data_IF_767649441152
#
_entry.id   IF_767649441152
#
_cell.length_a   1.000
_cell.length_b   1.000
_cell.length_c   1.000
_cell.angle_alpha   90.00
_cell.angle_beta   90.00
_cell.angle_gamma   90.00
#
_symmetry.space_group_name_H-M   'P 1'
#
loop_
_entity.id
_entity.type
_entity.pdbx_description
1 polymer ?
#
# COMPACT_ATOMS: atom_id res chain seq x y z
N UNK A 1 -61.91 -5.98 -22.22
CA UNK A 1 -61.33 -6.60 -21.58
C UNK A 1 -60.24 -6.27 -21.51
N UNK A 2 -59.15 -5.12 -21.44
CA UNK A 2 -58.03 -4.81 -21.35
C UNK A 2 -56.87 -5.53 -21.38
N UNK A 3 -55.37 -5.98 -22.56
CA UNK A 3 -54.81 -6.32 -22.76
C UNK A 3 -54.28 -4.97 -22.08
N UNK A 4 -53.84 -4.96 -20.80
CA UNK A 4 -52.97 -3.73 -20.76
C UNK A 4 -52.38 -4.79 -18.98
N UNK A 5 -51.12 -4.84 -19.10
CA UNK A 5 -50.12 -6.08 -18.26
C UNK A 5 -48.98 -6.35 -18.67
N UNK A 6 -48.86 -6.32 -19.84
CA UNK A 6 -47.74 -7.44 -20.39
C UNK A 6 -46.59 -6.59 -21.07
N UNK A 7 -46.67 -4.94 -20.90
CA UNK A 7 -45.61 -4.18 -21.56
C UNK A 7 -44.65 -3.45 -19.98
N UNK A 8 -45.50 -3.24 -18.99
CA UNK A 8 -44.82 -2.73 -17.77
C UNK A 8 -44.22 -3.69 -17.27
N UNK A 9 -44.32 -4.91 -16.83
CA UNK A 9 -43.61 -5.73 -16.56
C UNK A 9 -42.45 -6.09 -17.11
N UNK A 10 -42.02 -6.13 -18.23
CA UNK A 10 -40.44 -5.87 -19.43
C UNK A 10 -39.80 -4.81 -18.45
N UNK A 11 -40.60 -3.75 -18.76
CA UNK A 11 -39.63 -2.70 -18.26
C UNK A 11 -38.71 -2.35 -16.77
N UNK A 12 -39.96 -2.81 -15.93
CA UNK A 12 -38.90 -2.96 -14.47
C UNK A 12 -38.06 -3.92 -14.52
N UNK A 13 -38.14 -5.07 -15.43
CA UNK A 13 -37.05 -5.80 -15.36
C UNK A 13 -35.36 -5.15 -15.40
N UNK A 14 -35.52 -4.64 -16.33
CA UNK A 14 -33.93 -4.12 -16.73
C UNK A 14 -33.72 -2.60 -15.79
N UNK A 15 -34.63 -2.27 -14.78
CA UNK A 15 -34.12 -0.98 -13.71
C UNK A 15 -33.58 -2.37 -12.83
N UNK A 16 -34.37 -3.50 -11.99
CA UNK A 16 -33.85 -4.47 -11.17
C UNK A 16 -32.69 -5.10 -11.56
N UNK A 17 -32.09 -5.50 -12.64
CA UNK A 17 -30.75 -5.65 -13.25
C UNK A 17 -29.78 -4.89 -13.20
N UNK A 18 -29.88 -3.70 -13.68
CA UNK A 18 -29.36 -2.72 -13.16
C UNK A 18 -29.10 -2.49 -11.95
N UNK A 19 -30.28 -2.41 -11.18
CA UNK A 19 -29.62 -1.76 -9.94
C UNK A 19 -28.98 -2.33 -9.71
N UNK A 20 -29.41 -3.92 -9.50
CA UNK A 20 -28.29 -5.16 -8.90
C UNK A 20 -26.62 -4.66 -9.45
N UNK A 21 -26.78 -4.88 -10.30
CA UNK A 21 -25.26 -4.75 -10.86
C UNK A 21 -24.39 -3.53 -10.54
N UNK A 22 -25.46 -2.13 -9.84
CA UNK A 22 -24.51 -1.21 -9.61
C UNK A 22 -24.17 -1.54 -8.28
N UNK A 23 -25.04 -2.28 -7.64
CA UNK A 23 -25.20 -2.45 -5.98
C UNK A 23 -23.93 -3.31 -5.75
N UNK A 24 -24.01 -4.61 -6.74
CA UNK A 24 -22.58 -5.22 -6.44
C UNK A 24 -21.59 -4.71 -7.03
N UNK A 25 -21.01 -3.95 -7.75
CA UNK A 25 -20.09 -2.76 -8.36
C UNK A 25 -19.76 -1.86 -7.09
N UNK A 26 -20.56 -1.48 -6.63
CA UNK A 26 -20.35 -0.32 -5.79
C UNK A 26 -19.84 -0.98 -4.40
N UNK A 27 -20.45 -2.33 -4.35
CA UNK A 27 -20.18 -2.90 -2.86
C UNK A 27 -18.61 -3.76 -2.86
N UNK A 28 -18.51 -3.82 -4.57
CA UNK A 28 -16.88 -4.34 -4.67
C UNK A 28 -15.74 -3.42 -4.46
N UNK A 29 -16.07 -1.95 -4.81
CA UNK A 29 -15.35 -1.05 -4.62
C UNK A 29 -15.25 -0.47 -3.51
N UNK A 30 -16.19 -0.79 -2.31
CA UNK A 30 -16.53 -0.65 -0.82
C UNK A 30 -15.12 -1.21 0.19
N UNK A 31 -15.60 -2.46 -0.54
CA UNK A 31 -14.59 -3.76 0.35
C UNK A 31 -13.16 -3.17 -0.37
N UNK A 32 -13.08 -3.43 -1.55
CA UNK A 32 -11.38 -2.94 -2.15
C UNK A 32 -10.88 -1.97 -1.69
N UNK A 33 -11.33 -0.90 -1.45
CA UNK A 33 -11.30 0.50 -0.84
C UNK A 33 -10.79 0.14 0.37
N UNK A 34 -11.84 -0.62 1.59
CA UNK A 34 -11.73 -0.41 3.05
C UNK A 34 -10.32 -1.52 3.08
N UNK A 35 -9.94 -2.97 2.42
CA UNK A 35 -9.18 -3.49 2.37
C UNK A 35 -7.74 -2.92 2.40
N UNK A 36 -7.53 -2.29 1.11
CA UNK A 36 -6.59 -1.18 0.82
C UNK A 36 -6.03 -0.37 2.09
N UNK A 37 -6.76 0.73 2.28
CA UNK A 37 -6.82 1.55 3.71
C UNK A 37 -6.22 0.94 5.04
N UNK A 38 -6.84 -0.64 5.14
CA UNK A 38 -6.20 -1.17 6.67
C UNK A 38 -5.20 -1.58 6.32
N UNK A 39 -4.05 -1.86 5.14
CA UNK A 39 -2.95 -2.33 4.69
C UNK A 39 -1.87 -1.06 4.81
N UNK A 40 -2.38 0.12 4.14
CA UNK A 40 -1.82 1.63 4.63
C UNK A 40 -1.50 2.11 5.91
N UNK A 41 -1.92 1.24 6.80
CA UNK A 41 -2.22 2.05 8.10
C UNK A 41 -0.63 1.47 8.48
N UNK A 42 -0.34 -0.10 8.38
CA UNK A 42 0.83 -0.71 9.20
C UNK A 42 2.03 0.24 8.76
N UNK A 43 2.14 0.04 7.18
CA UNK A 43 3.24 0.83 6.38
C UNK A 43 3.59 2.12 7.57
N UNK A 44 2.37 2.63 7.78
CA UNK A 44 2.48 4.44 7.95
C UNK A 44 3.08 4.47 9.65
N UNK A 45 2.56 3.11 10.71
CA UNK A 45 3.06 2.90 11.58
C UNK A 45 4.22 2.47 11.48
N UNK A 46 4.88 1.67 11.05
CA UNK A 46 6.49 1.59 10.69
C UNK A 46 7.00 2.87 10.65
N UNK A 47 6.67 3.28 9.57
CA UNK A 47 7.56 4.75 9.33
C UNK A 47 7.33 5.92 10.58
N UNK A 48 6.24 6.15 11.18
CA UNK A 48 5.97 6.80 12.40
C UNK A 48 7.25 6.21 13.46
N UNK A 49 7.60 5.03 13.33
CA UNK A 49 9.25 4.09 13.94
C UNK A 49 9.82 4.83 14.00
N UNK A 50 10.42 5.26 12.77
CA UNK A 50 11.89 5.98 12.88
C UNK A 50 11.43 7.38 13.32
N UNK A 51 13.06 8.01 14.16
CA UNK A 51 12.80 9.24 14.90
C UNK A 51 13.50 10.00 13.72
N UNK A 52 12.61 11.44 13.52
CA UNK A 52 12.88 12.34 12.56
C UNK A 52 14.23 12.83 12.90
N UNK A 53 14.85 12.51 14.28
CA UNK A 53 15.65 13.50 14.51
C UNK A 53 16.82 12.74 15.79
N UNK A 54 18.19 13.05 15.33
CA UNK A 54 19.05 12.47 16.01
C UNK A 54 20.07 13.23 16.36
N UNK A 55 20.92 12.92 17.50
CA UNK A 55 22.01 13.77 18.46
C UNK A 55 23.46 13.00 17.84
N UNK A 56 23.77 14.21 17.05
CA UNK A 56 25.48 13.95 16.13
C UNK A 56 26.41 14.11 17.52
N UNK A 57 27.37 13.87 17.43
CA UNK A 57 28.51 14.37 17.69
C UNK A 57 29.54 14.74 16.83
N UNK A 58 29.75 15.82 17.04
CA UNK A 58 30.59 16.75 15.94
C UNK A 58 31.91 17.02 15.94
N UNK A 59 33.31 16.74 15.96
CA UNK A 59 34.20 17.35 16.21
C UNK A 59 34.40 18.74 16.06
N UNK A 60 34.76 19.96 16.85
CA UNK A 60 35.12 21.16 16.49
C UNK A 60 36.51 21.34 17.21
N UNK A 61 37.67 21.10 16.31
CA UNK A 61 38.83 20.65 16.90
C UNK A 61 39.33 20.25 17.87
N UNK A 62 39.58 20.58 19.57
CA UNK A 62 39.55 19.80 20.66
C UNK A 62 38.46 19.53 21.62
N UNK A 63 36.95 20.32 20.80
CA UNK A 63 35.74 20.14 21.66
C UNK A 63 34.72 18.55 20.70
N UNK A 64 34.10 18.03 21.48
CA UNK A 64 32.70 17.57 21.11
C UNK A 64 31.83 17.81 21.27
N UNK A 65 30.90 18.74 20.17
CA UNK A 65 30.06 19.61 20.46
C UNK A 65 28.43 18.46 19.78
N UNK A 66 27.60 18.36 20.73
CA UNK A 66 26.76 17.62 20.39
C UNK A 66 25.42 18.99 19.25
N UNK A 67 25.02 18.03 18.29
CA UNK A 67 24.12 18.88 16.86
C UNK A 67 23.05 17.68 16.91
N UNK A 68 21.61 18.46 16.94
CA UNK A 68 20.85 18.00 16.79
C UNK A 68 20.58 17.94 15.01
N UNK A 69 20.38 16.83 14.16
CA UNK A 69 20.36 16.61 12.79
C UNK A 69 18.88 15.98 12.79
N UNK A 70 18.62 16.13 11.26
CA UNK A 70 17.72 15.02 10.99
C UNK A 70 18.38 13.67 10.54
N UNK A 71 17.49 12.22 11.03
CA UNK A 71 18.04 11.30 11.00
C UNK A 71 18.15 11.26 9.48
N UNK A 72 17.50 11.64 8.64
CA UNK A 72 18.08 10.90 7.14
C UNK A 72 19.18 12.01 6.56
N UNK A 73 19.79 12.72 7.36
CA UNK A 73 20.78 13.01 7.20
C UNK A 73 22.27 12.62 7.31
N UNK A 74 22.13 11.27 8.43
CA UNK A 74 22.89 10.51 8.90
C UNK A 74 23.66 9.80 7.67
N UNK A 75 25.00 9.65 7.73
CA UNK A 75 25.76 8.98 7.00
C UNK A 75 26.28 7.80 7.94
N UNK A 76 27.14 7.09 7.05
CA UNK A 76 28.28 5.90 7.66
C UNK A 76 29.43 6.51 8.56
N UNK A 77 29.54 5.48 9.28
CA UNK A 77 30.55 6.56 10.37
C UNK A 77 30.30 7.59 11.47
N UNK A 78 29.38 8.37 11.13
CA UNK A 78 28.77 9.20 11.83
C UNK A 78 28.49 8.77 13.36
N UNK A 79 28.88 9.40 14.38
CA UNK A 79 28.99 9.04 15.94
C UNK A 79 27.51 9.67 16.23
N UNK A 80 26.90 9.22 17.27
CA UNK A 80 25.07 9.93 17.55
C UNK A 80 25.43 9.03 19.29
N UNK A 81 24.75 10.06 19.71
CA UNK A 81 24.21 9.51 21.12
C UNK A 81 22.52 9.75 21.31
N UNK A 82 22.88 8.31 21.80
CA UNK A 82 21.05 7.90 22.44
C UNK A 82 21.15 7.56 23.66
N UNK A 83 19.72 7.90 24.44
CA UNK A 83 19.67 8.23 25.92
C UNK A 83 17.96 7.33 25.59
N UNK A 84 17.88 6.81 27.17
CA UNK A 84 16.72 6.16 27.81
C UNK A 84 15.14 6.91 27.18
N UNK A 85 14.53 6.03 26.71
CA UNK A 85 13.52 6.56 25.36
C UNK A 85 13.37 7.07 24.31
N UNK A 86 14.85 6.96 23.95
CA UNK A 86 15.03 7.32 22.51
C UNK A 86 14.72 6.52 21.52
N UNK A 87 14.21 6.27 20.47
CA UNK A 87 14.54 5.33 19.16
C UNK A 87 15.73 5.62 17.95
N UNK A 88 16.31 4.53 17.70
CA UNK A 88 17.40 3.98 17.47
C UNK A 88 17.18 4.87 15.81
N UNK A 89 17.93 5.95 15.50
CA UNK A 89 17.58 6.14 13.69
C UNK A 89 18.75 5.76 12.66
N UNK A 90 19.31 5.09 12.99
CA UNK A 90 20.33 4.55 12.13
C UNK A 90 20.46 2.98 12.54
N UNK A 91 21.33 2.20 11.80
CA UNK A 91 21.46 0.83 12.11
C UNK A 91 23.01 0.78 12.46
N UNK A 92 23.76 0.73 13.66
CA UNK A 92 24.66 0.93 14.14
C UNK A 92 25.68 -0.21 15.40
N UNK A 93 26.84 0.50 15.70
CA UNK A 93 27.43 -0.69 16.81
C UNK A 93 27.54 0.43 17.81
N UNK A 94 27.32 0.15 19.04
CA UNK A 94 28.16 -0.03 20.36
C UNK A 94 29.31 0.73 20.50
N UNK A 95 29.81 2.20 20.72
CA UNK A 95 31.01 2.25 20.79
C UNK A 95 31.18 2.18 22.18
N UNK A 96 30.05 2.84 23.35
CA UNK A 96 30.16 3.20 24.64
C UNK A 96 28.84 3.46 25.10
N UNK A 97 29.00 2.64 26.56
CA UNK A 97 27.65 2.85 27.39
C UNK A 97 27.10 0.82 27.12
N UNK A 98 25.99 1.19 27.90
CA UNK A 98 25.25 -0.28 27.80
C UNK A 98 23.79 0.24 27.72
N UNK A 99 22.91 -0.73 26.73
CA UNK A 99 21.75 -0.55 26.30
C UNK A 99 20.86 -1.63 26.67
N UNK A 100 19.66 -1.27 27.26
CA UNK A 100 18.40 -2.22 27.06
C UNK A 100 17.59 -2.11 26.06
N UNK A 101 16.92 -2.66 25.04
CA UNK A 101 16.21 -2.61 24.05
C UNK A 101 15.01 -3.43 23.83
N UNK A 102 14.18 -2.90 23.40
CA UNK A 102 13.25 -3.07 23.11
C UNK A 102 13.33 -3.49 21.21
N UNK A 103 13.36 -4.65 20.71
CA UNK A 103 13.27 -4.67 19.17
C UNK A 103 12.03 -5.91 18.97
N UNK A 104 10.81 -5.45 19.29
CA UNK A 104 9.56 -6.40 19.48
C UNK A 104 9.32 -5.68 17.92
N UNK A 105 9.66 -4.67 17.28
CA UNK A 105 8.76 -4.04 16.40
C UNK A 105 9.44 -5.24 15.20
N UNK A 106 10.47 -5.37 15.35
CA UNK A 106 11.85 -5.93 14.36
C UNK A 106 11.84 -7.50 13.97
N UNK A 107 11.57 -8.48 15.40
CA UNK A 107 11.28 -9.68 15.89
C UNK A 107 10.00 -10.26 15.88
N UNK A 108 9.22 -9.30 16.67
CA UNK A 108 7.95 -9.78 17.68
C UNK A 108 8.02 -10.38 18.71
N UNK A 109 8.73 -10.43 18.84
CA UNK A 109 9.41 -10.99 20.40
C UNK A 109 9.35 -9.33 21.52
N UNK A 110 8.47 -9.61 22.15
CA UNK A 110 8.91 -8.32 23.56
C UNK A 110 9.89 -9.11 24.21
N UNK A 111 11.18 -9.15 24.35
CA UNK A 111 11.84 -9.43 25.34
C UNK A 111 12.82 -8.24 25.51
N UNK A 112 13.81 -7.95 26.29
CA UNK A 112 14.54 -6.50 26.38
C UNK A 112 15.56 -7.29 25.96
N UNK A 113 16.19 -6.79 25.48
CA UNK A 113 17.75 -7.40 25.21
C UNK A 113 18.67 -6.46 25.93
N UNK A 114 19.63 -6.99 26.44
CA UNK A 114 20.54 -5.73 26.92
C UNK A 114 22.25 -6.13 26.20
N UNK A 115 23.02 -4.97 25.51
CA UNK A 115 23.88 -4.92 24.53
C UNK A 115 24.87 -3.83 24.79
N UNK A 116 25.83 -4.16 24.89
CA UNK A 116 26.95 -3.70 25.11
C UNK A 116 27.91 -3.44 23.87
N UNK A 117 29.03 -2.68 24.66
CA UNK A 117 30.10 -2.50 23.43
C UNK A 117 30.41 -3.51 22.14
N UNK A 118 30.44 -2.95 21.18
CA UNK A 118 30.83 -3.82 20.23
C UNK A 118 29.97 -4.64 20.01
N UNK A 119 28.57 -4.50 20.04
CA UNK A 119 27.29 -5.44 19.68
C UNK A 119 26.31 -4.48 18.85
N UNK A 120 25.60 -5.00 17.71
CA UNK A 120 24.90 -3.98 16.74
C UNK A 120 23.75 -4.04 17.63
N UNK A 121 23.04 -2.76 16.87
CA UNK A 121 21.79 -2.25 17.22
C UNK A 121 21.21 -2.09 16.00
N UNK A 122 19.74 -1.98 16.02
CA UNK A 122 19.08 -1.83 14.38
C UNK A 122 17.99 -0.73 14.84
N UNK A 123 17.80 0.32 13.41
CA UNK A 123 17.33 1.38 13.72
C UNK A 123 15.42 0.79 13.66
N UNK A 124 14.52 1.99 14.50
CA UNK A 124 13.39 1.82 15.12
C UNK A 124 13.37 1.37 16.38
N UNK A 125 14.44 0.03 16.74
CA UNK A 125 14.43 -0.21 18.70
C UNK A 125 14.09 0.80 19.29
N UNK A 126 13.40 0.44 20.48
CA UNK A 126 13.58 1.53 21.51
C UNK A 126 14.49 1.43 22.56
N UNK A 127 14.80 2.30 23.22
CA UNK A 127 15.66 2.08 24.64
C UNK A 127 14.75 2.01 25.70
N UNK A 128 14.92 0.96 26.39
CA UNK A 128 14.06 0.87 27.62
C UNK A 128 14.56 1.51 28.45
N UNK A 129 15.79 1.35 28.56
CA UNK A 129 17.21 1.90 29.83
C UNK A 129 18.71 2.07 29.37
N UNK A 130 19.33 2.90 29.67
CA UNK A 130 20.51 3.25 29.71
C UNK A 130 20.65 4.00 28.80
N UNK A 131 22.07 4.54 28.86
CA UNK A 131 22.20 5.64 27.25
C UNK A 131 23.88 5.50 26.76
N UNK A 132 24.30 5.59 25.51
CA UNK A 132 25.55 5.32 24.98
C UNK A 132 25.65 5.70 23.31
N UNK A 133 27.10 5.60 23.33
CA UNK A 133 26.78 6.10 21.88
C UNK A 133 26.98 5.48 20.74
N UNK A 134 26.93 5.47 19.46
CA UNK A 134 26.63 4.38 18.61
C UNK A 134 27.41 5.05 17.76
N UNK A 135 28.08 4.18 16.22
CA UNK A 135 28.96 4.28 15.69
C UNK A 135 27.51 3.53 14.47
N UNK A 136 27.16 4.93 13.47
CA UNK A 136 26.05 4.52 12.39
C UNK A 136 27.17 3.67 11.15
N UNK A 137 26.46 2.28 11.09
CA UNK A 137 26.87 1.28 10.25
C UNK A 137 25.67 1.49 8.85
N UNK A 138 24.78 1.72 8.80
CA UNK A 138 24.05 1.61 7.49
C UNK A 138 22.76 2.94 8.15
N UNK A 139 22.28 3.44 6.95
CA UNK A 139 21.50 4.49 6.85
C UNK A 139 20.18 3.87 5.93
N UNK A 140 19.06 5.20 6.04
CA UNK A 140 18.29 4.73 5.03
C UNK A 140 17.76 3.82 4.76
N UNK A 141 17.69 3.65 3.63
CA UNK A 141 17.10 2.31 2.90
C UNK A 141 18.01 1.12 3.03
N UNK A 142 19.26 1.26 3.30
CA UNK A 142 20.40 -0.02 3.61
C UNK A 142 19.99 -0.50 4.69
N UNK A 143 19.40 0.49 6.33
CA UNK A 143 18.91 0.11 7.32
C UNK A 143 18.41 -1.07 7.60
N UNK A 144 18.16 -1.79 8.23
CA UNK A 144 17.31 -3.17 8.72
C UNK A 144 15.90 -2.74 8.18
N UNK A 145 14.79 -1.58 8.76
CA UNK A 145 14.18 -1.25 8.89
C UNK A 145 13.65 -0.40 7.37
N UNK A 146 14.41 0.15 6.67
CA UNK A 146 14.50 0.54 5.48
C UNK A 146 14.55 -0.86 4.61
N UNK A 147 15.00 -1.57 4.40
CA UNK A 147 15.06 -2.49 4.06
C UNK A 147 13.30 -3.65 4.06
N UNK A 148 13.09 -3.60 5.30
CA UNK A 148 11.67 -4.12 5.71
C UNK A 148 10.66 -3.33 4.87
N UNK A 149 10.90 -2.32 4.83
CA UNK A 149 9.86 -1.09 4.12
C UNK A 149 9.98 -1.18 2.51
N UNK A 150 10.55 -1.25 2.25
CA UNK A 150 10.92 -1.65 0.94
C UNK A 150 10.63 -3.06 0.28
N UNK A 151 10.91 -4.22 1.16
CA UNK A 151 10.03 -5.31 1.02
C UNK A 151 8.72 -5.52 0.58
N UNK A 152 7.89 -4.81 1.76
CA UNK A 152 6.82 -4.90 1.57
C UNK A 152 6.22 -3.95 1.27
N UNK A 153 6.98 -2.22 0.48
CA UNK A 153 6.37 -2.01 -0.71
C UNK A 153 6.54 -2.69 -2.21
N UNK A 154 7.65 -3.82 -2.57
CA UNK A 154 7.67 -4.48 -3.69
C UNK A 154 6.62 -5.39 -3.78
N UNK A 155 6.46 -5.83 -2.60
CA UNK A 155 5.08 -7.16 -2.37
C UNK A 155 4.09 -6.64 -2.58
N UNK A 156 3.81 -5.17 -2.49
CA UNK A 156 2.14 -4.57 -3.13
C UNK A 156 2.20 -4.13 -4.72
N UNK A 157 3.11 -3.95 -5.18
CA UNK A 157 3.33 -3.23 -6.60
C UNK A 157 3.24 -4.86 -7.08
N UNK A 158 3.32 -6.20 -6.97
CA UNK A 158 3.30 -7.15 -8.11
C UNK A 158 1.59 -7.37 -7.27
N UNK A 159 0.93 -7.11 -8.47
CA UNK A 159 -0.83 -7.24 -9.00
C UNK A 159 -0.59 -8.59 -9.47
N UNK A 160 -1.42 -9.29 -8.58
CA UNK A 160 -1.34 -10.76 -8.40
C UNK A 160 -1.72 -10.96 -10.35
N UNK A 161 -1.00 -12.29 -10.15
CA UNK A 161 -0.96 -12.36 -12.01
C UNK A 161 -1.98 -12.71 -12.55
N UNK A 162 -3.39 -13.45 -11.88
CA UNK A 162 -4.73 -12.88 -12.29
C UNK A 162 -5.39 -12.39 -12.12
N UNK A 163 -4.82 -11.08 -11.62
CA UNK A 163 -5.72 -9.64 -12.15
C UNK A 163 -4.73 -8.90 -13.34
N UNK A 164 -3.96 -8.99 -13.60
CA UNK A 164 -2.80 -8.83 -14.50
C UNK A 164 -3.77 -9.25 -16.25
N UNK A 165 -3.72 -10.72 -15.94
CA UNK A 165 -4.88 -11.51 -16.44
C UNK A 165 -6.01 -11.42 -16.89
N UNK A 166 -6.95 -10.77 -15.89
CA UNK A 166 -8.12 -10.37 -15.94
C UNK A 166 -8.37 -8.90 -17.08
N UNK A 167 -7.43 -8.19 -16.43
CA UNK A 167 -7.21 -6.91 -16.62
C UNK A 167 -7.02 -6.84 -18.57
N UNK A 168 -6.31 -7.74 -18.85
CA UNK A 168 -5.76 -8.27 -20.21
C UNK A 168 -6.96 -8.43 -20.97
N UNK A 169 -7.96 -9.44 -20.62
CA UNK A 169 -8.78 -9.89 -21.48
C UNK A 169 -9.65 -9.31 -21.29
N UNK A 170 -9.86 -8.36 -19.79
CA UNK A 170 -11.17 -6.91 -19.86
C UNK A 170 -11.15 -6.33 -21.39
N UNK A 171 -9.52 -5.68 -21.11
CA UNK A 171 -9.02 -4.55 -22.70
C UNK A 171 -9.51 -5.05 -23.91
N UNK A 172 -9.45 -6.20 -24.29
CA UNK A 172 -9.98 -6.64 -25.66
C UNK A 172 -11.41 -6.91 -25.76
N UNK A 173 -11.81 -7.31 -24.64
CA UNK A 173 -12.94 -8.24 -24.79
C UNK A 173 -14.20 -7.13 -24.66
N UNK A 174 -14.13 -6.03 -23.76
CA UNK A 174 -15.02 -4.98 -23.69
C UNK A 174 -15.49 -4.26 -24.87
N UNK A 175 -14.38 -3.33 -25.69
CA UNK A 175 -14.28 -3.07 -27.24
C UNK A 175 -14.74 -3.97 -28.40
N UNK A 176 -14.22 -5.75 -27.99
CA UNK A 176 -14.92 -6.32 -29.17
C UNK A 176 -16.89 -6.59 -29.54
N UNK A 177 -17.03 -6.15 -27.73
CA UNK A 177 -18.16 -6.95 -27.75
C UNK A 177 -19.04 -5.21 -28.07
N UNK A 178 -18.57 -3.82 -28.05
CA UNK A 178 -18.72 -2.66 -28.60
C UNK A 178 -18.80 -2.56 -29.41
N UNK A 179 -18.29 -3.21 -30.47
CA UNK A 179 -18.17 -3.10 -31.86
C UNK A 179 -18.69 -4.44 -32.32
N UNK A 180 -19.42 -5.29 -31.94
CA UNK A 180 -20.42 -6.25 -32.19
C UNK A 180 -21.65 -5.84 -32.20
N UNK A 181 -21.94 -5.29 -30.90
CA UNK A 181 -22.96 -4.36 -30.29
C UNK A 181 -23.48 -3.30 -31.20
N UNK A 182 -22.48 -2.57 -32.09
CA UNK A 182 -23.09 -1.22 -32.79
C UNK A 182 -23.52 -1.82 -34.27
N UNK A 183 -22.53 -2.94 -34.77
CA UNK A 183 -22.49 -3.61 -35.93
C UNK A 183 -23.98 -4.18 -36.01
N UNK A 184 -24.22 -5.26 -34.90
CA UNK A 184 -25.49 -5.74 -34.79
C UNK A 184 -26.76 -4.42 -35.20
N UNK A 185 -26.68 -3.51 -34.44
CA UNK A 185 -27.59 -2.71 -34.41
C UNK A 185 -27.57 -1.87 -35.92
N UNK A 186 -26.35 -1.35 -36.74
CA UNK A 186 -26.70 -0.81 -37.68
C UNK A 186 -27.03 -1.99 -38.80
N UNK A 187 -27.31 -3.11 -38.74
CA UNK A 187 -27.46 -4.10 -39.68
C UNK A 187 -28.55 -4.17 -39.64
N UNK A 188 -29.48 -4.69 -38.35
CA UNK A 188 -30.72 -4.86 -37.99
C UNK A 188 -31.43 -3.32 -38.37
N UNK A 189 -31.11 -1.66 -37.83
CA UNK A 189 -31.89 -0.68 -38.55
C UNK A 189 -31.51 -0.46 -40.31
N UNK A 190 -30.49 -0.65 -40.79
CA UNK A 190 -30.50 -0.68 -42.62
C UNK A 190 -30.45 -1.97 -43.39
N UNK A 191 -30.06 -3.24 -43.30
CA UNK A 191 -30.57 -4.27 -43.50
C UNK A 191 -31.78 -4.86 -43.78
N UNK A 192 -32.25 -5.04 -42.67
CA UNK A 192 -33.49 -5.80 -41.69
C UNK A 192 -34.92 -4.95 -41.56
N UNK A 193 -34.60 -3.19 -42.00
CA UNK A 193 -35.40 -2.87 -42.08
C UNK A 193 -36.50 -2.89 -40.79
N UNK A 194 -35.49 -3.27 -39.68
CA UNK A 194 -36.56 -3.28 -38.45
C UNK A 194 -37.22 -2.17 -37.62
N UNK A 195 -38.10 -1.60 -36.31
CA UNK A 195 -38.16 -0.65 -36.19
C UNK A 195 -36.91 -0.33 -35.04
N UNK A 196 -36.62 1.02 -34.90
CA UNK A 196 -35.44 1.19 -34.53
C UNK A 196 -35.65 0.70 -32.76
N UNK A 197 -36.78 0.79 -32.24
CA UNK A 197 -36.58 -0.07 -30.61
C UNK A 197 -36.31 -1.84 -30.55
N UNK A 198 -36.63 -1.98 -31.89
CA UNK A 198 -35.81 -3.51 -31.94
C UNK A 198 -34.83 -3.63 -32.19
N UNK A 199 -34.49 -3.15 -33.35
CA UNK A 199 -33.10 -2.79 -33.13
C UNK A 199 -31.66 -2.31 -31.88
N UNK A 200 -32.28 -1.80 -31.13
CA UNK A 200 -31.94 -0.95 -29.75
C UNK A 200 -31.81 -2.39 -29.01
N UNK A 201 -32.80 -3.39 -28.91
CA UNK A 201 -33.10 -4.05 -28.06
C UNK A 201 -32.40 -5.60 -28.89
N UNK A 202 -32.03 -5.46 -29.43
CA UNK A 202 -31.35 -6.71 -30.36
C UNK A 202 -30.10 -6.70 -29.94
N UNK A 203 -29.29 -4.88 -29.91
CA UNK A 203 -27.81 -4.94 -29.78
C UNK A 203 -28.00 -4.38 -28.19
N UNK A 204 -28.66 -4.49 -27.21
CA UNK A 204 -28.41 -3.96 -26.42
C UNK A 204 -28.40 -5.80 -25.60
N UNK A 205 -28.77 -6.58 -26.43
CA UNK A 205 -29.17 -8.27 -26.08
C UNK A 205 -27.58 -8.99 -26.05
N UNK A 206 -26.61 -8.56 -27.23
CA UNK A 206 -25.62 -8.80 -27.49
C UNK A 206 -24.19 -8.04 -26.68
N UNK A 207 -24.87 -6.52 -26.27
CA UNK A 207 -24.09 -6.22 -24.97
C UNK A 207 -23.82 -7.22 -23.92
N UNK A 208 -25.18 -7.39 -23.06
CA UNK A 208 -25.48 -8.12 -21.88
C UNK A 208 -24.81 -9.39 -21.87
N UNK A 209 -24.48 -9.99 -23.01
CA UNK A 209 -23.34 -11.17 -23.26
C UNK A 209 -21.91 -11.14 -22.15
#
# INVERSE_FOLDING_TARGET
ITHYGSAEVHDFLFFETTSTIITLVLLGYVIEHKAVQRTTTILRDLYKTQPEKAKKLVQNGLNQDLEVVNASSLVEDDIILVNTGDRIPADGMIIHGTLTLDEAMLTGESEHLQKEKGQEVFSGSLIVDGNGTLRVTKTGKESTIGKIIELVKQSRSDKPSVQKLADKISSIFVPTILILSSLTFIINYTLVDTSMSDAILRSIAVLVI
#
